data_IF_350095100325
#
_entry.id   IF_350095100325
#
_cell.length_a   1.000
_cell.length_b   1.000
_cell.length_c   1.000
_cell.angle_alpha   90.00
_cell.angle_beta   90.00
_cell.angle_gamma   90.00
#
_symmetry.space_group_name_H-M   'P 1'
#
loop_
_entity.id
_entity.type
_entity.pdbx_description
1 polymer ?
#
# COMPACT_ATOMS: atom_id res chain seq x y z
N UNK A 1 -17.19 17.07 -34.13
CA UNK A 1 -16.23 17.40 -32.83
C UNK A 1 -17.17 16.24 -31.82
N UNK A 2 -16.55 14.80 -31.80
CA UNK A 2 -17.17 13.73 -31.03
C UNK A 2 -16.15 13.75 -29.75
N UNK A 3 -16.72 14.55 -28.61
CA UNK A 3 -16.92 14.48 -27.36
C UNK A 3 -16.74 13.18 -27.03
N UNK A 4 -15.62 12.20 -26.75
CA UNK A 4 -15.57 10.90 -26.40
C UNK A 4 -15.63 10.64 -24.96
N UNK A 5 -16.41 10.76 -24.20
CA UNK A 5 -16.81 10.62 -22.71
C UNK A 5 -15.92 9.36 -22.35
N UNK A 6 -14.48 8.70 -22.32
CA UNK A 6 -14.62 7.90 -21.86
C UNK A 6 -14.42 7.45 -20.58
N UNK A 7 -15.24 7.50 -19.37
CA UNK A 7 -15.02 7.23 -18.12
C UNK A 7 -13.27 6.41 -17.96
N UNK A 8 -13.20 6.62 -16.76
CA UNK A 8 -11.68 5.84 -16.20
C UNK A 8 -12.68 4.84 -15.69
N UNK A 9 -13.05 3.52 -15.76
CA UNK A 9 -12.87 2.92 -15.17
C UNK A 9 -11.77 2.05 -15.08
N UNK A 10 -10.77 2.19 -14.42
CA UNK A 10 -9.98 1.67 -13.59
C UNK A 10 -9.58 2.80 -12.62
N UNK A 11 -10.05 2.70 -11.56
CA UNK A 11 -10.22 3.65 -10.35
C UNK A 11 -9.14 2.39 -9.24
N UNK A 12 -8.16 2.76 -9.74
CA UNK A 12 -6.68 1.73 -8.55
C UNK A 12 -7.46 1.45 -7.42
N UNK A 13 -7.53 -0.15 -7.35
CA UNK A 13 -7.69 -1.24 -6.12
C UNK A 13 -6.57 -1.63 -5.70
N UNK A 14 -5.19 -1.34 -6.13
CA UNK A 14 -4.41 -1.16 -5.23
C UNK A 14 -4.05 -0.53 -4.29
N UNK A 15 -3.48 -1.63 -2.91
CA UNK A 15 -3.14 -0.41 -1.69
C UNK A 15 -1.96 0.26 -2.10
N UNK A 16 -2.16 1.79 -1.55
CA UNK A 16 -0.94 2.37 -1.73
C UNK A 16 0.22 2.39 -0.70
N UNK A 17 -0.45 1.94 0.33
CA UNK A 17 0.21 1.93 1.35
C UNK A 17 0.68 0.03 1.80
N UNK A 18 1.43 0.07 2.93
CA UNK A 18 1.51 -1.05 3.77
C UNK A 18 2.13 -0.93 4.79
N UNK A 19 0.81 -1.12 5.80
CA UNK A 19 1.05 -1.23 7.23
C UNK A 19 1.94 -1.77 7.80
N UNK A 20 2.48 -1.08 8.96
CA UNK A 20 3.64 -2.20 9.69
C UNK A 20 4.14 -2.16 11.06
N UNK A 21 3.70 -3.08 12.05
CA UNK A 21 4.36 -2.45 13.49
C UNK A 21 5.40 -2.65 13.66
N UNK A 22 6.17 -2.27 14.07
CA UNK A 22 7.22 -2.51 15.14
C UNK A 22 6.98 -3.45 16.09
N UNK A 23 8.08 -4.52 16.33
CA UNK A 23 7.94 -5.66 16.90
C UNK A 23 9.30 -5.93 17.40
N UNK A 24 9.21 -5.85 18.93
CA UNK A 24 10.67 -6.42 19.71
C UNK A 24 10.80 -4.53 20.45
N UNK A 25 12.12 -4.93 20.67
CA UNK A 25 12.94 -3.67 22.05
C UNK A 25 14.06 -4.40 21.30
N UNK A 26 14.79 -2.80 21.36
CA UNK A 26 16.39 -2.15 20.96
C UNK A 26 16.48 -2.66 19.89
N UNK A 27 18.03 -2.54 19.16
CA UNK A 27 18.94 -3.08 17.75
C UNK A 27 18.63 -4.11 17.18
N UNK A 28 17.85 -5.24 17.74
CA UNK A 28 16.83 -6.20 16.91
C UNK A 28 15.51 -6.30 16.74
N UNK A 29 14.49 -4.81 16.78
CA UNK A 29 13.14 -4.58 16.37
C UNK A 29 13.24 -4.95 14.83
N UNK A 30 11.52 -5.23 14.92
CA UNK A 30 11.83 -5.89 13.52
C UNK A 30 10.57 -4.85 13.18
N UNK A 31 10.31 -5.10 11.61
CA UNK A 31 8.77 -4.76 11.05
C UNK A 31 7.67 -5.67 10.58
N UNK A 32 6.72 -6.02 11.15
CA UNK A 32 6.08 -6.59 10.80
C UNK A 32 4.55 -6.01 9.91
N UNK A 33 4.78 -6.92 8.67
CA UNK A 33 3.38 -6.46 8.03
C UNK A 33 1.98 -6.59 8.42
N UNK A 34 0.88 -5.78 8.84
CA UNK A 34 0.25 -6.00 8.98
C UNK A 34 -1.46 -5.59 8.94
N UNK A 35 -1.09 -4.80 7.26
CA UNK A 35 -1.92 -4.57 6.74
C UNK A 35 -1.57 -3.47 5.67
N UNK A 36 -3.03 -3.18 4.66
CA UNK A 36 -2.61 -2.02 3.78
C UNK A 36 -3.67 -1.14 4.03
N UNK A 37 -3.14 0.07 3.00
CA UNK A 37 -4.26 1.50 3.58
C UNK A 37 -3.98 2.31 1.78
N UNK A 38 -5.09 2.62 1.82
CA UNK A 38 -5.29 3.42 0.00
C UNK A 38 -5.72 5.21 0.46
N UNK A 39 -4.68 5.77 0.38
CA UNK A 39 -5.02 7.34 0.09
C UNK A 39 -6.02 7.84 -0.03
N UNK A 40 -6.77 8.34 0.47
CA UNK A 40 -7.62 9.49 -0.05
C UNK A 40 -7.88 10.57 -0.33
N UNK A 41 -8.40 11.07 -0.85
CA UNK A 41 -8.85 12.69 -1.95
C UNK A 41 -8.86 13.65 -0.55
N UNK A 42 -9.11 13.22 0.51
CA UNK A 42 -9.56 14.28 1.56
C UNK A 42 -7.91 14.07 2.43
N UNK A 43 -6.88 13.64 1.92
CA UNK A 43 -6.08 13.61 2.56
C UNK A 43 -5.76 12.19 3.71
N UNK A 44 -7.13 11.63 4.27
CA UNK A 44 -7.23 10.35 4.88
C UNK A 44 -6.86 9.22 4.22
N UNK A 45 -6.79 8.10 5.41
CA UNK A 45 -6.24 7.10 4.51
C UNK A 45 -7.86 5.59 5.04
N UNK A 46 -7.94 4.96 4.17
CA UNK A 46 -9.04 3.28 4.56
C UNK A 46 -7.58 2.68 4.89
N UNK A 47 -8.02 2.32 5.93
CA UNK A 47 -7.10 0.91 6.66
C UNK A 47 -7.61 -0.15 6.62
N UNK A 48 -6.99 -1.45 5.97
CA UNK A 48 -7.29 -2.71 6.16
C UNK A 48 -6.52 -3.22 6.75
N UNK A 49 -6.26 -4.33 7.82
CA UNK A 49 -5.75 -4.39 8.69
C UNK A 49 -5.80 -6.18 8.21
N UNK A 50 -4.93 -7.15 8.38
CA UNK A 50 -4.78 -8.65 8.26
C UNK A 50 -5.44 -9.58 9.70
N UNK A 51 -6.37 -9.97 9.61
CA UNK A 51 -6.78 -10.68 10.67
C UNK A 51 -6.99 -9.65 12.28
N UNK A 52 -7.36 -10.54 13.31
CA UNK A 52 -7.92 -9.66 14.27
C UNK A 52 -6.34 -9.22 14.66
N UNK A 53 -5.84 -7.58 15.63
CA UNK A 53 -4.98 -6.94 15.76
C UNK A 53 -4.88 -6.62 17.09
N UNK A 54 -4.33 -6.50 18.47
CA UNK A 54 -4.29 -6.05 19.35
C UNK A 54 -3.06 -4.71 18.95
N UNK A 55 -3.77 -3.69 19.14
CA UNK A 55 -2.59 -2.37 19.34
C UNK A 55 -2.56 -1.88 20.53
N UNK A 56 -1.20 -1.55 20.75
CA UNK A 56 -1.19 -1.23 22.04
C UNK A 56 0.25 0.00 21.69
N UNK A 57 0.49 0.41 20.51
CA UNK A 57 1.39 1.20 20.69
C UNK A 57 1.29 1.91 19.15
N UNK A 58 0.50 1.80 18.44
CA UNK A 58 0.27 1.80 16.92
C UNK A 58 1.19 1.04 16.00
N UNK A 59 1.01 1.86 14.80
CA UNK A 59 1.79 0.93 13.54
C UNK A 59 2.00 2.23 12.16
N UNK A 60 2.78 2.03 11.74
CA UNK A 60 3.43 2.83 10.30
C UNK A 60 2.72 2.48 9.16
N UNK A 61 2.34 3.65 8.21
CA UNK A 61 2.18 3.48 6.94
C UNK A 61 2.80 3.64 5.98
N UNK A 62 3.44 2.25 5.39
CA UNK A 62 4.99 3.08 3.94
C UNK A 62 3.98 3.32 2.68
N UNK A 63 4.53 3.67 1.73
CA UNK A 63 4.50 3.84 0.38
C UNK A 63 4.86 2.65 -0.05
N UNK A 64 3.57 2.20 -1.02
CA UNK A 64 4.47 0.77 -1.96
C UNK A 64 4.54 1.31 -2.83
N UNK A 65 6.60 0.94 -3.08
CA UNK A 65 7.33 1.59 -4.44
C UNK A 65 6.65 0.16 -5.41
N UNK A 66 5.77 1.29 -6.29
CA UNK A 66 5.77 0.28 -7.61
C UNK A 66 7.47 -0.12 -7.78
N UNK A 67 7.61 -1.30 -8.11
CA UNK A 67 8.48 -2.11 -8.98
C UNK A 67 8.30 -2.23 -10.01
N UNK A 68 8.84 -0.63 -10.78
CA UNK A 68 8.91 -0.91 -12.13
C UNK A 68 9.38 -2.55 -12.76
N UNK A 69 8.46 -3.13 -13.21
CA UNK A 69 9.15 -4.34 -14.37
C UNK A 69 9.63 -4.07 -15.37
N UNK A 70 10.67 -3.78 -15.13
CA UNK A 70 11.62 -3.86 -16.52
C UNK A 70 11.48 -4.83 -17.12
N UNK A 71 10.71 -5.11 -18.29
CA UNK A 71 10.06 -6.41 -19.22
C UNK A 71 12.01 -6.80 -19.33
N UNK A 72 12.42 -7.93 -19.79
CA UNK A 72 13.28 -8.60 -20.37
C UNK A 72 12.94 -8.60 -21.45
N UNK A 73 13.48 -7.62 -22.24
CA UNK A 73 13.66 -8.16 -23.65
C UNK A 73 15.21 -9.50 -23.96
N UNK A 74 13.95 -11.13 -23.70
CA UNK A 74 14.95 -11.71 -24.94
C UNK A 74 14.77 -11.55 -25.96
N UNK A 75 16.37 -11.73 -26.72
CA UNK A 75 15.87 -12.63 -28.13
C UNK A 75 16.47 -12.26 -28.94
N UNK A 76 17.69 -12.12 -30.04
CA UNK A 76 17.93 -13.04 -30.83
C UNK A 76 19.47 -13.32 -30.64
#
# INVERSE_FOLDING_TARGET
MTTTNKTNENSNAQPTHTLRKKKGYGKKAEFETIGVAWAREDGGFYIKLYGTQIIDGGFYAFPIKEQSEDNIEGGQ
#
